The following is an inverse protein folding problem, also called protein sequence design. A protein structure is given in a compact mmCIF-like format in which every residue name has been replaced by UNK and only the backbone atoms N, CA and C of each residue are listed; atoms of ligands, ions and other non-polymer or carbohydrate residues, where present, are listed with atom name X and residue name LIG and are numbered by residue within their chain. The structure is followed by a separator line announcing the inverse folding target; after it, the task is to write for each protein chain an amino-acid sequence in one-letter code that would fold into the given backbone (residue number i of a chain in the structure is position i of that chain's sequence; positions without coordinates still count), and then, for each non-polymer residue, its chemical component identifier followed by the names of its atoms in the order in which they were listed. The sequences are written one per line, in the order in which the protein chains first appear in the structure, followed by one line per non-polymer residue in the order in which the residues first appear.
data_IF_544619672749
#
_entry.id   IF_544619672749
#
_cell.length_a   1.000
_cell.length_b   1.000
_cell.length_c   1.000
_cell.angle_alpha   90.00
_cell.angle_beta   90.00
_cell.angle_gamma   90.00
#
_symmetry.space_group_name_H-M   'P 1'
#
loop_
_entity.id
_entity.type
_entity.pdbx_description
1 polymer ?
#
# COMPACT_ATOMS: atom_id res chain seq x y z
N UNK A 1 -5.37 -12.48 15.10
CA UNK A 1 -4.58 -11.40 15.23
C UNK A 1 -5.25 -10.98 16.53
N UNK A 2 -4.65 -11.00 17.67
CA UNK A 2 -4.99 -10.78 18.81
C UNK A 2 -4.13 -10.03 19.89
N UNK A 3 -4.58 -8.77 20.37
CA UNK A 3 -3.68 -8.03 21.10
C UNK A 3 -4.74 -7.86 22.56
N UNK A 4 -3.73 -6.69 23.39
CA UNK A 4 -4.07 -6.25 24.68
C UNK A 4 -5.26 -5.46 24.07
N UNK A 5 -5.93 -4.48 23.50
CA UNK A 5 -7.00 -3.68 22.44
C UNK A 5 -8.01 -4.91 21.92
N UNK A 6 -7.88 -5.77 22.02
CA UNK A 6 -8.82 -6.78 21.49
C UNK A 6 -8.31 -8.03 20.47
N UNK A 7 -9.24 -7.88 19.42
CA UNK A 7 -8.97 -9.66 18.99
C UNK A 7 -9.42 -8.91 17.28
N UNK A 8 -8.79 -9.26 16.35
CA UNK A 8 -8.96 -8.84 14.78
C UNK A 8 -9.45 -10.06 13.98
N UNK A 9 -10.48 -10.32 13.33
CA UNK A 9 -10.40 -11.52 12.45
C UNK A 9 -10.24 -11.09 10.84
N UNK A 10 -9.37 -11.62 10.23
CA UNK A 10 -8.80 -11.34 9.09
C UNK A 10 -9.14 -12.70 7.91
N UNK A 11 -9.18 -12.49 6.71
CA UNK A 11 -9.14 -12.98 5.36
C UNK A 11 -7.83 -13.19 4.49
N UNK A 12 -7.07 -13.84 4.01
CA UNK A 12 -6.36 -13.79 3.29
C UNK A 12 -6.86 -13.99 1.73
N UNK A 13 -6.60 -13.25 1.14
CA UNK A 13 -6.68 -13.69 -0.59
C UNK A 13 -6.04 -14.35 -1.57
N UNK A 14 -6.73 -15.03 -2.28
CA UNK A 14 -6.29 -16.20 -2.86
C UNK A 14 -5.46 -15.94 -3.87
N UNK A 15 -6.28 -14.68 -4.66
CA UNK A 15 -5.87 -13.83 -5.72
C UNK A 15 -3.73 -13.17 -5.25
N UNK A 16 -3.76 -13.42 -4.08
CA UNK A 16 -2.16 -13.38 -3.61
C UNK A 16 -1.14 -14.73 -2.77
N UNK A 17 -0.91 -15.66 -3.54
CA UNK A 17 -0.54 -17.08 -2.84
C UNK A 17 0.34 -17.07 -2.25
N UNK A 18 1.69 -16.62 -2.93
CA UNK A 18 2.92 -16.23 -2.14
C UNK A 18 2.73 -15.65 -0.74
N UNK A 19 2.19 -14.50 -0.71
CA UNK A 19 2.03 -13.83 0.04
C UNK A 19 1.21 -13.99 1.72
N UNK A 20 -0.18 -14.83 0.86
CA UNK A 20 -1.31 -16.16 1.79
C UNK A 20 -0.18 -17.44 2.65
N UNK A 21 0.66 -17.86 2.03
CA UNK A 21 1.25 -19.17 2.09
C UNK A 21 2.25 -18.50 2.94
N UNK A 22 3.22 -17.53 2.82
CA UNK A 22 4.08 -17.10 3.32
C UNK A 22 3.86 -16.79 4.89
N UNK A 23 2.80 -16.10 4.88
CA UNK A 23 2.00 -15.73 6.18
C UNK A 23 1.28 -16.84 6.86
N UNK A 24 0.60 -17.31 6.70
CA UNK A 24 0.37 -18.80 6.98
C UNK A 24 1.39 -19.23 7.54
N UNK A 25 2.66 -20.06 6.89
CA UNK A 25 3.49 -20.12 7.31
C UNK A 25 4.22 -20.10 8.55
N UNK A 26 4.76 -18.31 8.99
CA UNK A 26 4.86 -17.91 10.11
C UNK A 26 4.13 -17.74 10.84
N UNK A 27 2.48 -18.06 10.92
CA UNK A 27 1.75 -17.55 11.55
C UNK A 27 1.49 -19.24 12.46
N UNK A 28 1.66 -20.23 11.89
CA UNK A 28 1.64 -21.54 12.23
C UNK A 28 3.09 -22.21 13.43
N UNK A 29 4.12 -21.13 12.23
CA UNK A 29 5.17 -21.67 13.82
C UNK A 29 5.42 -20.66 14.53
N UNK A 30 4.53 -19.67 14.99
CA UNK A 30 4.16 -18.83 15.80
C UNK A 30 5.55 -17.93 16.51
N UNK A 31 5.79 -17.41 14.50
CA UNK A 31 6.81 -16.42 14.17
C UNK A 31 6.42 -15.07 14.68
N UNK A 32 5.18 -14.71 14.83
CA UNK A 32 4.67 -13.82 15.36
C UNK A 32 4.14 -13.47 16.62
N UNK A 33 4.81 -14.41 17.54
CA UNK A 33 3.88 -14.14 18.31
C UNK A 33 4.93 -13.58 19.88
N UNK A 34 3.67 -12.69 20.26
CA UNK A 34 4.68 -11.56 21.53
C UNK A 34 5.58 -10.37 20.13
N UNK A 35 5.49 -10.69 18.69
CA UNK A 35 5.89 -9.10 18.01
C UNK A 35 5.11 -7.98 18.13
N UNK A 36 5.76 -6.88 18.15
CA UNK A 36 4.81 -5.73 18.34
C UNK A 36 4.30 -5.17 17.22
N UNK A 37 3.21 -4.33 17.19
CA UNK A 37 3.01 -3.17 16.02
C UNK A 37 4.03 -2.04 16.51
N UNK A 38 5.23 -2.14 15.78
CA UNK A 38 6.04 -1.07 16.15
C UNK A 38 6.12 0.46 15.70
N UNK A 39 5.19 0.58 14.61
CA UNK A 39 4.83 1.63 13.96
C UNK A 39 3.23 2.15 13.86
N UNK A 40 2.67 2.77 14.29
CA UNK A 40 1.50 3.14 14.34
C UNK A 40 1.04 4.50 14.21
N UNK A 41 0.34 5.02 13.18
CA UNK A 41 0.06 6.38 12.43
C UNK A 41 -1.35 6.66 12.07
N UNK A 42 -1.95 7.48 13.05
CA UNK A 42 -3.32 8.32 12.60
C UNK A 42 -3.51 8.04 11.73
N UNK A 43 -4.81 8.09 10.61
CA UNK A 43 -5.06 8.22 9.47
C UNK A 43 -4.33 7.72 8.48
N UNK A 44 -3.49 7.14 8.69
CA UNK A 44 -2.66 5.87 7.85
C UNK A 44 -2.75 4.12 8.42
N UNK A 45 -2.25 3.43 9.54
CA UNK A 45 -1.99 2.28 9.23
C UNK A 45 -1.26 1.97 10.50
N UNK A 46 -1.14 0.54 10.98
CA UNK A 46 -0.53 0.21 12.15
C UNK A 46 0.47 -1.08 11.27
N UNK A 47 1.48 -0.96 11.39
CA UNK A 47 2.49 -1.95 11.26
C UNK A 47 3.67 -2.84 12.46
N UNK A 48 3.68 -3.75 11.78
CA UNK A 48 4.38 -5.16 12.60
C UNK A 48 4.78 -6.22 12.04
N UNK A 49 5.90 -7.06 12.62
CA UNK A 49 6.01 -7.88 12.30
C UNK A 49 7.44 -8.30 11.73
N UNK A 50 8.30 -7.23 12.53
CA UNK A 50 9.73 -6.93 12.80
C UNK A 50 10.09 -8.03 13.81
N UNK A 51 10.83 -9.56 13.68
CA UNK A 51 11.39 -10.21 14.69
C UNK A 51 11.91 -9.87 15.96
N UNK A 52 12.96 -8.58 15.49
CA UNK A 52 13.53 -7.90 16.54
C UNK A 52 12.98 -7.25 17.77
N UNK A 53 11.85 -6.84 17.49
CA UNK A 53 10.67 -6.51 18.05
C UNK A 53 10.48 -7.32 19.43
N UNK A 54 10.65 -8.96 19.25
CA UNK A 54 9.79 -9.64 20.25
C UNK A 54 10.93 -9.46 21.46
N UNK A 55 11.98 -8.53 21.63
CA UNK A 55 12.62 -8.69 22.80
C UNK A 55 13.36 -7.20 22.92
N UNK A 56 12.42 -6.03 21.89
CA UNK A 56 13.37 -5.06 21.73
C UNK A 56 13.01 -4.16 23.50
N UNK A 57 14.06 -3.40 23.70
CA UNK A 57 14.27 -2.58 24.90
C UNK A 57 13.08 -0.82 24.30
N UNK A 58 12.77 -0.62 25.30
CA UNK A 58 11.65 0.57 25.08
C UNK A 58 12.60 2.12 24.39
N UNK A 59 12.25 2.73 23.63
CA UNK A 59 13.20 3.32 22.54
C UNK A 59 14.02 3.09 21.36
N UNK A 60 14.13 1.36 21.62
CA UNK A 60 15.06 0.68 20.46
C UNK A 60 14.53 0.52 19.20
N UNK A 61 14.90 1.44 18.17
CA UNK A 61 14.60 1.35 16.41
C UNK A 61 14.25 0.35 16.06
N UNK A 62 12.91 0.38 15.44
CA UNK A 62 12.91 -1.45 14.77
C UNK A 62 11.80 -1.10 13.54
N UNK A 63 11.91 -2.00 13.09
CA UNK A 63 11.52 -1.72 11.04
C UNK A 63 12.29 -1.92 10.36
N UNK A 64 13.92 -3.03 10.17
CA UNK A 64 14.75 -3.07 9.47
C UNK A 64 14.43 -4.81 9.81
N UNK A 65 14.01 -5.50 10.85
CA UNK A 65 14.37 -6.83 11.02
C UNK A 65 13.75 -8.08 10.09
N UNK A 66 13.68 -8.91 9.90
CA UNK A 66 12.69 -9.86 8.61
C UNK A 66 13.12 -11.41 9.04
N UNK A 67 12.58 -12.19 8.76
CA UNK A 67 12.91 -13.95 8.38
C UNK A 67 14.23 -14.04 7.41
N UNK A 68 15.07 -13.26 6.79
CA UNK A 68 16.09 -13.45 5.56
C UNK A 68 15.81 -14.00 4.63
N UNK A 69 14.86 -13.63 4.63
CA UNK A 69 14.36 -13.64 2.82
C UNK A 69 13.40 -12.68 2.56
N UNK A 70 12.78 -11.86 0.93
CA UNK A 70 11.73 -11.49 0.74
C UNK A 70 10.43 -12.47 -0.20
N UNK A 71 9.54 -11.34 -0.04
CA UNK A 71 8.56 -12.27 -0.56
C UNK A 71 8.36 -11.53 -2.45
N UNK A 72 8.29 -12.11 -3.72
CA UNK A 72 8.12 -11.13 -4.69
C UNK A 72 6.59 -10.42 -4.55
N UNK A 73 6.89 -9.71 -5.05
CA UNK A 73 5.58 -8.75 -5.33
C UNK A 73 4.65 -9.29 -5.61
N UNK A 74 3.00 -8.98 -5.47
CA UNK A 74 2.01 -9.51 -6.15
C UNK A 74 0.85 -8.50 -6.22
N UNK A 75 0.98 -7.56 -6.83
CA UNK A 75 0.90 -6.23 -7.40
C UNK A 75 -1.11 -6.84 -7.88
N UNK A 76 -2.50 -6.73 -7.74
CA UNK A 76 -3.29 -6.93 -7.91
C UNK A 76 -4.12 -5.55 -8.33
N UNK A 77 -4.28 -5.04 -9.42
CA UNK A 77 -5.23 -4.01 -9.17
C UNK A 77 -6.78 -3.40 -8.17
N UNK A 78 -7.09 -4.85 -8.73
CA UNK A 78 -8.67 -4.80 -8.15
C UNK A 78 -8.02 -5.29 -6.31
N UNK A 79 -7.19 -5.22 -5.81
CA UNK A 79 -6.67 -5.45 -4.22
C UNK A 79 -6.21 -4.41 -3.90
N UNK A 80 -6.81 -2.97 -3.32
CA UNK A 80 -6.44 -1.73 -2.93
C UNK A 80 -6.46 -1.53 -0.98
N UNK A 81 -6.28 -0.55 -1.49
CA UNK A 81 -5.65 -0.43 -0.10
C UNK A 81 -7.09 0.64 0.79
N UNK A 82 -8.18 -0.22 0.77
CA UNK A 82 -9.21 0.21 1.78
C UNK A 82 -8.76 -0.08 3.18
N UNK A 83 -10.11 0.40 3.75
CA UNK A 83 -9.66 0.90 5.52
C UNK A 83 -10.07 -0.89 6.16
N UNK A 84 -8.87 -1.16 6.59
CA UNK A 84 -8.83 -2.80 7.20
C UNK A 84 -7.96 -3.47 6.27
N UNK A 85 -7.13 -3.52 5.11
CA UNK A 85 -6.88 -4.27 4.02
C UNK A 85 -5.34 -4.29 5.14
N UNK A 86 -4.92 -5.99 4.67
CA UNK A 86 -3.59 -6.28 4.70
C UNK A 86 -2.48 -6.18 3.98
N UNK A 87 -1.45 -5.46 4.27
CA UNK A 87 -0.30 -5.24 3.00
C UNK A 87 1.17 -5.80 3.46
N UNK A 88 1.73 -5.85 3.34
CA UNK A 88 3.06 -6.23 3.05
C UNK A 88 4.30 -4.55 3.11
N UNK A 89 4.46 -4.89 3.88
CA UNK A 89 5.72 -4.01 4.09
C UNK A 89 6.97 -3.96 3.52
N UNK A 90 7.30 -3.32 2.68
CA UNK A 90 9.06 -3.11 2.23
C UNK A 90 9.91 -2.15 1.78
N UNK A 91 11.10 -2.14 1.42
CA UNK A 91 12.00 -1.01 1.43
C UNK A 91 11.22 -0.21 0.15
N UNK A 92 12.01 1.05 -0.29
CA UNK A 92 11.73 1.85 -0.87
C UNK A 92 12.31 1.33 -2.37
N UNK A 93 11.59 2.04 -3.36
CA UNK A 93 12.03 1.57 -4.53
C UNK A 93 13.52 1.69 -5.53
N UNK A 94 14.08 2.93 -4.39
CA UNK A 94 15.68 3.11 -5.13
C UNK A 94 16.60 2.19 -3.76
N UNK A 95 15.99 1.68 -3.42
CA UNK A 95 16.77 0.00 -2.89
C UNK A 95 16.50 -1.76 -3.31
N UNK A 96 15.08 -1.46 -3.84
CA UNK A 96 14.10 -2.54 -4.22
C UNK A 96 13.55 -2.16 -5.21
N UNK A 97 13.75 -2.12 -6.37
CA UNK A 97 12.99 -1.91 -7.71
C UNK A 97 11.94 -2.99 -8.25
N UNK A 98 11.72 -3.92 -7.81
CA UNK A 98 11.15 -5.15 -7.66
C UNK A 98 10.31 -5.45 -6.94
N UNK A 99 10.22 -4.35 -5.66
CA UNK A 99 8.99 -3.89 -4.93
C UNK A 99 8.66 -5.19 -4.53
N UNK A 100 9.64 -5.85 -3.88
CA UNK A 100 9.71 -7.03 -3.31
C UNK A 100 9.20 -7.04 -1.73
N UNK A 101 8.47 -7.68 -1.32
CA UNK A 101 8.09 -7.47 0.42
C UNK A 101 8.57 -7.82 1.28
N UNK A 102 9.14 -7.35 2.46
CA UNK A 102 9.41 -7.87 3.60
C UNK A 102 9.05 -9.04 3.44
N UNK A 103 9.28 -10.18 4.17
CA UNK A 103 9.32 -11.66 4.32
C UNK A 103 8.36 -11.52 5.60
N UNK A 104 8.52 -10.92 6.45
CA UNK A 104 7.67 -10.88 7.78
C UNK A 104 6.44 -9.44 8.07
N UNK A 105 7.20 -8.49 7.94
CA UNK A 105 6.55 -7.05 8.23
C UNK A 105 5.55 -6.61 7.50
N UNK A 106 4.14 -6.60 7.96
CA UNK A 106 2.64 -6.37 7.07
C UNK A 106 2.10 -5.12 7.92
N UNK A 107 1.01 -4.60 7.73
CA UNK A 107 0.54 -3.10 8.05
C UNK A 107 -0.69 -3.59 7.84
N UNK A 108 -1.74 -2.92 8.43
CA UNK A 108 -3.34 -3.20 8.66
C UNK A 108 -3.66 -1.41 8.13
N UNK A 109 -4.66 -1.37 7.52
CA UNK A 109 -4.84 -0.22 6.99
C UNK A 109 -6.02 0.64 7.61
N UNK A 110 -5.57 1.78 8.55
CA UNK A 110 -6.67 2.55 9.00
C UNK A 110 -7.35 3.25 8.12
N UNK A 111 -6.55 4.36 7.52
CA UNK A 111 -7.02 5.44 6.07
C UNK A 111 -7.47 6.50 7.03
N UNK A 112 -8.01 7.43 6.09
CA UNK A 112 -9.28 8.17 6.44
C UNK A 112 -10.38 8.13 5.18
N UNK A 113 -11.18 8.66 5.16
CA UNK A 113 -12.33 9.28 3.94
C UNK A 113 -11.93 10.06 3.09
N UNK A 114 -12.03 10.18 2.01
CA UNK A 114 -11.80 11.18 1.49
C UNK A 114 -12.86 11.73 0.50
N UNK A 115 -12.85 13.46 -0.07
CA UNK A 115 -14.00 14.04 -0.44
C UNK A 115 -13.66 13.58 -2.03
N UNK A 116 -14.59 13.21 -2.58
CA UNK A 116 -14.69 13.19 -4.51
C UNK A 116 -13.35 14.27 -5.01
N UNK A 117 -13.52 15.47 -4.40
CA UNK A 117 -12.44 16.58 -4.94
C UNK A 117 -11.03 16.21 -4.45
N UNK A 118 -10.98 15.75 -3.43
CA UNK A 118 -9.49 15.28 -2.90
C UNK A 118 -9.18 14.15 -3.42
N UNK A 119 -9.85 12.72 -4.24
CA UNK A 119 -9.79 12.11 -4.78
C UNK A 119 -9.45 12.48 -5.56
N UNK A 120 -9.88 13.01 -7.00
CA UNK A 120 -9.41 13.62 -7.85
C UNK A 120 -8.27 14.46 -8.51
N UNK A 121 -8.28 15.30 -7.38
CA UNK A 121 -6.57 16.58 -6.71
C UNK A 121 -5.78 15.20 -6.96
N UNK A 122 -6.01 14.04 -6.02
CA UNK A 122 -5.29 13.06 -6.14
C UNK A 122 -5.06 12.23 -7.16
N UNK A 123 -5.52 11.85 -7.74
CA UNK A 123 -5.81 11.14 -8.97
C UNK A 123 -5.21 11.83 -10.20
N UNK A 124 -5.74 13.32 -10.56
CA UNK A 124 -4.54 14.18 -11.78
C UNK A 124 -2.88 14.43 -11.02
N UNK A 125 -2.86 14.40 -9.67
CA UNK A 125 -1.19 14.62 -9.30
C UNK A 125 -0.36 13.24 -9.85
N UNK A 126 -1.23 12.09 -9.59
CA UNK A 126 -0.84 10.21 -10.53
C UNK A 126 -0.46 10.53 -11.57
N UNK A 127 -1.62 10.94 -12.18
CA UNK A 127 -1.57 11.06 -13.93
C UNK A 127 -0.22 12.08 -14.24
N UNK A 128 -0.71 13.58 -13.79
CA UNK A 128 0.20 14.20 -14.23
C UNK A 128 2.20 13.64 -13.43
N UNK A 129 2.63 13.40 -12.50
CA UNK A 129 3.47 12.18 -12.04
C UNK A 129 4.25 11.23 -13.14
N UNK A 130 2.93 10.69 -13.91
CA UNK A 130 3.43 9.30 -14.61
C UNK A 130 3.84 9.94 -15.67
N UNK A 131 3.08 10.76 -16.22
CA UNK A 131 3.02 11.54 -17.64
C UNK A 131 4.56 12.02 -17.46
N UNK A 132 5.09 12.61 -16.47
CA UNK A 132 5.96 13.84 -16.48
C UNK A 132 6.98 12.75 -16.70
N UNK A 133 7.35 11.50 -16.11
CA UNK A 133 8.31 10.38 -15.93
C UNK A 133 8.43 9.63 -17.38
N UNK A 134 7.35 9.75 -17.79
CA UNK A 134 7.12 8.85 -19.29
C UNK A 134 7.70 10.21 -20.14
N UNK A 135 7.27 11.13 -20.17
CA UNK A 135 7.97 12.28 -20.80
C UNK A 135 9.17 12.18 -21.12
N UNK A 136 9.92 12.41 -19.68
CA UNK A 136 11.86 12.59 -19.58
C UNK A 136 11.93 11.58 -19.74
N UNK A 137 11.82 9.81 -19.92
CA UNK A 137 12.09 9.05 -20.67
C UNK A 137 12.76 9.07 -22.20
N UNK A 138 11.38 9.42 -22.87
CA UNK A 138 11.07 9.93 -24.36
C UNK A 138 11.82 10.71 -24.85
N UNK A 139 12.00 11.79 -23.88
CA UNK A 139 12.83 13.34 -24.79
C UNK A 139 14.40 13.39 -24.11
N UNK A 140 14.77 12.35 -23.22
CA UNK A 140 16.31 11.98 -22.74
C UNK A 140 17.08 11.00 -23.94
N UNK A 141 16.33 10.28 -24.96
CA UNK A 141 16.26 9.29 -25.98
C UNK A 141 17.14 10.39 -27.30
N UNK A 142 17.75 9.80 -28.07
CA UNK A 142 18.25 10.26 -29.15
C UNK A 142 18.12 11.04 -30.06
N UNK A 143 16.73 9.82 -29.95
CA UNK A 143 14.97 10.61 -31.38
C UNK A 143 14.55 11.82 -31.16
N UNK A 144 14.83 12.28 -30.04
CA UNK A 144 14.09 13.51 -29.54
C UNK A 144 14.98 14.59 -28.75
N UNK A 145 16.05 14.66 -28.97
CA UNK A 145 17.30 15.68 -29.08
C UNK A 145 16.90 17.22 -29.36
N UNK A 146 16.61 17.84 -31.10
CA UNK A 146 15.83 18.55 -31.11
C UNK A 146 15.15 19.42 -29.90
N UNK A 147 13.82 18.10 -29.35
CA UNK A 147 12.77 18.57 -29.19
C UNK A 147 12.80 18.95 -27.53
N UNK A 148 14.42 18.23 -26.65
CA UNK A 148 15.12 18.44 -25.81
C UNK A 148 15.47 19.93 -25.66
N UNK A 149 16.05 20.37 -26.62
CA UNK A 149 17.08 21.39 -26.99
C UNK A 149 15.50 22.80 -27.35
N UNK A 150 14.36 22.86 -27.75
CA UNK A 150 13.58 23.68 -27.64
C UNK A 150 13.08 23.60 -26.06
N UNK A 151 12.73 22.65 -25.37
CA UNK A 151 12.30 22.28 -23.96
C UNK A 151 13.72 23.06 -23.53
N UNK A 152 14.66 22.76 -23.21
CA UNK A 152 15.50 23.88 -22.68
C UNK A 152 15.99 25.33 -23.03
N UNK A 153 15.41 25.55 -24.23
CA UNK A 153 15.25 27.08 -24.73
C UNK A 153 13.93 27.95 -24.13
N UNK A 154 12.78 26.80 -24.39
CA UNK A 154 11.59 27.68 -23.32
C UNK A 154 11.56 27.64 -21.79
N UNK A 155 12.57 27.02 -21.45
CA UNK A 155 13.08 26.90 -19.94
C UNK A 155 14.08 27.88 -19.53
N UNK A 156 15.01 28.47 -20.12
CA UNK A 156 15.67 29.61 -19.97
C UNK A 156 14.94 30.72 -20.53
N UNK A 157 14.04 30.77 -21.44
CA UNK A 157 13.07 32.07 -21.64
C UNK A 157 12.13 32.43 -20.24
N UNK A 158 12.14 31.15 -19.36
CA UNK A 158 10.90 31.49 -18.31
C UNK A 158 9.53 31.45 -19.17
N UNK A 159 8.95 31.00 -20.36
CA UNK A 159 8.14 30.46 -21.39
C UNK A 159 7.04 29.65 -20.62
N UNK A 160 6.43 29.78 -19.34
CA UNK A 160 5.63 28.98 -18.55
C UNK A 160 4.63 28.91 -19.64
N UNK A 161 3.96 29.41 -20.27
CA UNK A 161 2.87 29.35 -21.30
C UNK A 161 3.17 28.03 -22.56
N UNK A 162 4.35 28.42 -23.42
CA UNK A 162 4.40 27.36 -24.00
C UNK A 162 4.69 25.61 -23.44
N UNK A 163 6.05 25.62 -22.34
CA UNK A 163 5.60 24.53 -21.33
C UNK A 163 4.62 23.94 -20.77
N UNK A 164 3.82 24.33 -20.30
CA UNK A 164 2.13 24.20 -19.80
C UNK A 164 1.24 23.67 -21.64
N UNK A 165 1.09 24.21 -22.66
CA UNK A 165 0.86 23.81 -23.88
C UNK A 165 1.51 22.29 -23.96
N UNK A 166 2.59 22.52 -24.29
CA UNK A 166 3.85 21.57 -24.55
C UNK A 166 3.14 20.68 -23.64
N UNK A 167 3.39 19.87 -21.76
CA UNK A 167 2.81 19.32 -21.61
C UNK A 167 1.20 18.64 -21.70
N UNK A 168 0.36 19.61 -21.97
CA UNK A 168 -0.96 18.79 -21.65
C UNK A 168 -1.20 18.27 -23.07
N UNK A 169 -0.33 18.57 -24.46
CA UNK A 169 -0.56 17.85 -25.38
C UNK A 169 0.35 16.69 -25.68
N UNK A 170 1.78 16.30 -24.66
CA UNK A 170 2.51 15.38 -24.54
C UNK A 170 1.88 13.76 -24.85
N UNK A 171 0.40 13.40 -24.46
CA UNK A 171 0.08 12.53 -24.10
C UNK A 171 -0.24 11.86 -25.71
N UNK A 172 -0.49 12.56 -27.23
CA UNK A 172 0.14 12.05 -28.15
C UNK A 172 1.63 11.25 -28.50
N UNK A 173 2.48 12.25 -28.21
CA UNK A 173 3.76 11.98 -28.29
C UNK A 173 3.83 10.68 -27.46
N UNK A 174 3.73 10.60 -25.78
CA UNK A 174 3.48 9.32 -24.79
C UNK A 174 2.92 7.94 -25.34
N UNK A 175 1.67 7.74 -26.22
CA UNK A 175 1.38 7.09 -26.77
C UNK A 175 2.08 6.38 -27.87
N UNK A 176 2.28 7.61 -29.08
CA UNK A 176 3.09 7.31 -30.24
C UNK A 176 4.31 6.26 -29.47
N UNK A 177 5.21 6.82 -28.35
CA UNK A 177 6.11 6.09 -27.97
C UNK A 177 6.24 4.54 -27.14
N UNK A 178 4.88 4.59 -26.30
CA UNK A 178 4.48 3.86 -25.37
C UNK A 178 2.66 3.30 -25.73
N UNK A 179 2.82 2.73 -26.72
CA UNK A 179 1.65 2.52 -27.17
C UNK A 179 0.33 1.77 -26.00
N UNK A 180 0.99 1.18 -25.05
CA UNK A 180 0.38 0.75 -23.94
C UNK A 180 0.50 1.68 -22.51
N UNK A 181 0.73 2.85 -22.87
CA UNK A 181 0.26 3.91 -21.75
C UNK A 181 -1.27 4.03 -21.50
N UNK A 182 -1.34 3.77 -20.27
CA UNK A 182 -2.63 4.20 -20.05
C UNK A 182 -2.61 5.46 -18.84
N UNK A 183 -3.16 6.65 -18.87
CA UNK A 183 -3.14 7.67 -18.15
C UNK A 183 -4.07 7.04 -16.75
N UNK A 184 -3.53 7.42 -15.91
CA UNK A 184 -3.80 6.76 -14.14
C UNK A 184 -5.12 7.18 -13.99
N UNK A 185 -6.69 6.05 -13.40
CA UNK A 185 -7.88 6.85 -13.21
C UNK A 185 -8.08 5.60 -12.12
N UNK A 186 -8.67 6.23 -11.34
CA UNK A 186 -9.25 5.19 -10.09
C UNK A 186 -10.52 4.93 -10.65
N UNK A 187 -10.65 3.24 -10.53
CA UNK A 187 -12.03 2.52 -10.94
C UNK A 187 -13.19 3.58 -10.06
N UNK A 188 -14.77 3.40 -10.49
CA UNK A 188 -15.84 3.33 -9.84
C UNK A 188 -15.53 3.16 -8.02
N UNK A 189 -15.42 1.61 -7.78
CA UNK A 189 -15.54 1.06 -6.91
C UNK A 189 -14.65 1.76 -6.14
N UNK A 190 -13.67 2.13 -6.24
CA UNK A 190 -12.02 2.57 -5.57
C UNK A 190 -12.53 4.21 -5.34
N UNK A 191 -13.64 4.98 -6.04
CA UNK A 191 -13.57 6.21 -5.46
C UNK A 191 -15.01 5.85 -4.57
N UNK A 192 -15.49 4.97 -4.49
CA UNK A 192 -16.69 5.11 -3.80
C UNK A 192 -15.96 4.46 -2.49
N UNK A 193 -15.33 2.97 -2.46
CA UNK A 193 -14.72 2.92 -0.88
C UNK A 193 -14.12 3.82 -0.41
N UNK A 194 -12.97 4.10 -1.04
CA UNK A 194 -12.46 5.92 -0.55
C UNK A 194 -13.17 7.03 0.50
N UNK A 195 -14.39 7.14 -0.55
CA UNK A 195 -14.86 8.03 0.05
C UNK A 195 -16.32 7.69 0.85
N UNK A 196 -16.20 6.54 1.24
CA UNK A 196 -17.19 6.10 2.19
C UNK A 196 -16.56 5.08 3.21
N UNK A 197 -15.96 4.08 2.97
CA UNK A 197 -15.41 3.35 3.80
C UNK A 197 -14.04 4.03 3.95
N UNK A 198 -13.10 4.78 3.40
CA UNK A 198 -11.66 5.76 3.24
C UNK A 198 -10.96 4.49 3.13
N UNK A 199 -9.44 4.87 3.24
CA UNK A 199 -8.16 3.59 3.05
C UNK A 199 -6.99 5.12 2.81
N UNK A 200 -5.76 4.48 1.90
CA UNK A 200 -4.55 4.91 1.57
C UNK A 200 -4.35 4.64 -0.08
N UNK A 201 -5.22 5.61 -0.71
CA UNK A 201 -5.14 5.47 -1.98
C UNK A 201 -3.73 5.57 -2.86
N UNK A 202 -2.41 6.05 -2.05
CA UNK A 202 -1.15 6.40 -2.48
C UNK A 202 -0.22 4.84 -2.36
N UNK A 203 -1.27 3.93 -1.79
CA UNK A 203 -0.23 3.07 -1.45
C UNK A 203 -0.68 1.73 -2.61
N UNK A 204 -1.63 2.02 -3.47
CA UNK A 204 -2.11 1.44 -4.74
C UNK A 204 -1.48 1.01 -5.65
N UNK A 205 -0.90 -0.21 -6.76
CA UNK A 205 -0.38 -0.91 -7.25
C UNK A 205 1.50 -0.61 -7.04
N UNK A 206 2.08 -0.18 -5.30
CA UNK A 206 3.21 -0.23 -5.10
C UNK A 206 3.44 -1.37 -3.90
N UNK A 207 2.29 -1.82 -3.12
CA UNK A 207 2.53 -2.44 -2.12
C UNK A 207 1.36 -4.16 -2.03
N UNK A 208 1.68 -5.32 -1.79
CA UNK A 208 0.93 -6.35 -2.02
C UNK A 208 -0.32 -6.25 -1.10
N UNK A 209 -1.41 -5.87 -1.29
CA UNK A 209 -2.47 -6.05 -0.49
C UNK A 209 -2.66 -7.93 -0.63
N UNK A 210 -2.65 -8.12 0.63
CA UNK A 210 -3.08 -10.06 0.66
C UNK A 210 -4.11 -10.39 1.68
N UNK A 211 -4.83 -9.49 1.52
CA UNK A 211 -5.62 -9.99 3.30
C UNK A 211 -7.01 -8.90 3.38
N UNK A 212 -7.47 -8.81 4.40
CA UNK A 212 -8.79 -7.83 5.14
C UNK A 212 -8.74 -8.42 5.69
N UNK A 213 -9.21 -7.88 7.05
CA UNK A 213 -9.76 -7.11 8.77
C UNK A 213 -11.62 -7.43 8.72
N UNK A 214 -12.29 -8.56 8.90
CA UNK A 214 -13.62 -8.89 8.78
C UNK A 214 -14.43 -8.55 9.50
N UNK A 215 -13.49 -8.21 11.17
CA UNK A 215 -14.04 -8.32 12.29
C UNK A 215 -12.99 -7.51 13.04
N UNK A 216 -13.22 -6.82 13.87
CA UNK A 216 -12.43 -5.73 14.74
C UNK A 216 -11.78 -4.86 14.61
N UNK A 217 -11.88 -3.96 13.23
CA UNK A 217 -11.64 -2.98 12.83
C UNK A 217 -11.57 -1.97 13.81
N UNK A 218 -12.19 -1.71 14.87
CA UNK A 218 -12.31 -0.29 15.71
C UNK A 218 -10.45 -0.90 16.50
N UNK A 219 -10.12 -2.17 16.38
CA UNK A 219 -8.99 -2.10 17.45
C UNK A 219 -7.55 -1.34 17.00
N UNK A 220 -7.72 -1.30 15.29
CA UNK A 220 -7.04 -0.35 14.68
C UNK A 220 -7.00 0.40 15.09
N UNK A 221 -8.04 1.57 15.35
CA UNK A 221 -8.07 3.00 15.91
C UNK A 221 -7.84 2.66 17.23
N UNK A 222 -7.89 1.90 18.17
CA UNK A 222 -7.47 2.36 19.24
C UNK A 222 -6.23 1.76 19.67
N UNK A 223 -5.40 0.86 18.75
CA UNK A 223 -4.24 1.09 18.49
C UNK A 223 -3.34 2.29 17.74
N UNK A 224 -4.14 2.92 16.89
CA UNK A 224 -3.48 4.17 16.69
C UNK A 224 -3.26 5.64 17.37
N UNK A 225 -4.21 5.18 18.23
CA UNK A 225 -4.77 6.63 19.42
C UNK A 225 -3.92 6.71 20.60
N UNK A 226 -2.87 5.44 20.76
CA UNK A 226 -2.04 5.17 21.43
C UNK A 226 -0.52 6.04 21.89
N UNK A 227 0.13 6.54 22.98
CA UNK A 227 0.90 7.63 22.64
C UNK A 227 2.30 6.72 22.10
N UNK A 228 2.69 7.64 21.75
CA UNK A 228 3.83 7.10 20.89
C UNK A 228 4.79 8.05 20.95
N UNK A 229 6.14 7.67 20.41
CA UNK A 229 7.26 8.44 20.33
C UNK A 229 7.93 9.22 18.98
N UNK A 230 8.70 9.96 18.73
CA UNK A 230 8.82 10.55 17.80
C UNK A 230 9.62 9.61 16.66
N UNK A 231 9.39 8.45 16.10
CA UNK A 231 9.40 7.39 15.37
C UNK A 231 7.99 6.31 15.03
N UNK A 232 7.14 7.16 15.42
CA UNK A 232 5.81 6.76 15.48
C UNK A 232 5.58 5.32 16.63
N UNK A 233 6.53 4.69 17.00
CA UNK A 233 6.36 3.52 17.96
C UNK A 233 5.38 3.87 19.67
N UNK A 234 4.55 2.41 19.82
CA UNK A 234 3.89 2.87 20.88
C UNK A 234 4.87 3.62 21.93
N UNK A 235 4.81 4.13 22.93
CA UNK A 235 5.69 4.27 24.41
C UNK A 235 5.38 3.31 25.22
N UNK A 236 4.03 2.23 24.84
CA UNK A 236 3.66 1.29 25.55
C UNK A 236 3.51 -0.17 24.51
N UNK A 237 4.43 -1.24 24.93
CA UNK A 237 4.07 -2.40 24.02
C UNK A 237 2.74 -2.73 23.63
N UNK A 238 2.90 -2.99 22.07
CA UNK A 238 1.54 -3.43 21.54
C UNK A 238 1.65 -4.55 20.57
N UNK A 239 1.53 -5.90 21.92
CA UNK A 239 1.89 -6.99 21.10
C UNK A 239 0.83 -7.68 20.79
N UNK A 240 1.47 -8.31 19.82
CA UNK A 240 0.31 -9.53 18.43
C UNK A 240 0.45 -10.92 19.06
N UNK A 241 -0.72 -11.36 18.68
CA UNK A 241 -0.94 -13.40 18.78
C UNK A 241 -1.06 -13.64 17.32
N UNK A 242 -0.96 -14.07 16.61
CA UNK A 242 -1.41 -14.45 15.30
C UNK A 242 -1.41 -16.19 15.05
N UNK A 243 -2.80 -16.61 15.11
CA UNK A 243 -3.56 -17.87 14.86
C UNK A 243 -3.92 -18.08 13.39
N UNK A 244 -3.50 -19.11 13.14
CA UNK A 244 -4.87 -19.14 11.63
C UNK A 244 -5.65 -20.47 11.59
N UNK A 245 -6.59 -20.56 11.24
CA UNK A 245 -7.75 -21.49 10.81
C UNK A 245 -8.34 -21.67 9.62
N UNK A 246 -8.26 -22.98 8.99
CA UNK A 246 -9.45 -23.04 7.62
C UNK A 246 -10.74 -22.75 8.05
N UNK A 247 -11.13 -22.77 7.53
CA UNK A 247 -12.79 -22.34 7.39
C UNK A 247 -13.94 -22.35 5.82
N UNK A 248 -14.30 -22.92 5.58
CA UNK A 248 -15.26 -22.89 4.48
C UNK A 248 -15.87 -21.48 3.98
N UNK A 249 -16.15 -20.48 2.92
CA UNK A 249 -16.58 -19.50 2.40
C UNK A 249 -18.04 -19.27 3.36
N UNK A 250 -18.82 -20.17 3.00
CA UNK A 250 -20.04 -20.37 3.66
C UNK A 250 -20.23 -20.22 5.05
N UNK A 251 -19.22 -20.37 6.11
CA UNK A 251 -18.88 -20.65 7.50
C UNK A 251 -18.43 -19.19 7.94
N UNK A 252 -17.60 -18.49 6.94
CA UNK A 252 -16.94 -17.02 7.11
C UNK A 252 -18.20 -16.05 7.01
N UNK A 253 -19.17 -16.25 5.88
CA UNK A 253 -20.14 -15.89 5.40
C UNK A 253 -20.96 -15.87 7.20
N UNK A 254 -21.48 -17.03 7.16
CA UNK A 254 -22.60 -17.29 8.53
C UNK A 254 -22.06 -16.09 9.73
N UNK A 255 -20.56 -16.85 10.18
CA UNK A 255 -20.34 -16.73 11.38
C UNK A 255 -19.66 -14.82 11.34
N UNK A 256 -19.16 -14.17 10.52
CA UNK A 256 -18.46 -12.75 10.67
C UNK A 256 -19.24 -12.08 9.89
N UNK A 257 -20.51 -12.23 8.75
CA UNK A 257 -21.37 -11.57 7.70
C UNK A 257 -20.14 -11.11 6.41
N UNK A 258 -19.19 -11.76 6.39
CA UNK A 258 -18.40 -11.21 5.30
C UNK A 258 -18.73 -11.89 3.45
N UNK A 259 -19.15 -11.11 3.08
CA UNK A 259 -19.57 -11.54 1.58
C UNK A 259 -18.65 -11.83 0.32
N UNK A 260 -18.13 -12.43 0.25
CA UNK A 260 -16.74 -12.82 -0.64
C UNK A 260 -17.51 -11.84 -2.26
N UNK A 261 -16.64 -11.12 -2.48
CA UNK A 261 -16.99 -11.38 -4.14
C UNK A 261 -16.95 -12.01 -4.70
N UNK A 262 -18.09 -11.64 -5.96
CA UNK A 262 -18.78 -13.17 -7.20
C UNK A 262 -17.35 -13.01 -8.25
N UNK A 263 -16.83 -14.50 -7.99
CA UNK A 263 -15.56 -14.61 -8.92
C UNK A 263 -16.37 -14.46 -10.36
N UNK A 264 -16.19 -13.31 -10.82
CA UNK A 264 -16.61 -12.97 -12.31
C UNK A 264 -15.63 -14.36 -13.18
N UNK A 265 -16.18 -14.88 -14.04
CA UNK A 265 -15.33 -16.33 -14.67
C UNK A 265 -15.11 -15.53 -15.90
#
# INVERSE_FOLDING_TARGET
IKTSYGDMVAILYNETPKHKENFIKLANSKFYDSLLFHRVIPEFMIQGGDPESKKAAAGQPLGNGGPGYTVEAELRPTLFHERGAIAAARTSDAVNPTKASSGSQFYIVQGKKYTTEELDQYEQNLRNNKKSQYLREIIMSPKYTGLLTQIQEHQRAQDGAWLNEFFEKSDTLIVKEKPDYKPFAFTLEQKNVYTTVGGTPFLDNDYTVFGKVIKGIEVVDKITAVAKDAQNRPTEDVRMFVSVKQMSRKKIEKEYGYIFPEVKK
#
